data_IF_005008348238
#
_entry.id   IF_005008348238
#
_cell.length_a   1.000
_cell.length_b   1.000
_cell.length_c   1.000
_cell.angle_alpha   90.00
_cell.angle_beta   90.00
_cell.angle_gamma   90.00
#
_symmetry.space_group_name_H-M   'P 1'
#
loop_
_entity.id
_entity.type
_entity.pdbx_description
1 polymer ?
#
# COMPACT_ATOMS: atom_id res chain seq x y z
N UNK A 1 17.05 -15.08 -8.60
CA UNK A 1 15.84 -14.66 -8.02
C UNK A 1 15.97 -13.74 -7.13
N UNK A 2 16.86 -13.31 -6.68
CA UNK A 2 17.16 -12.06 -5.81
C UNK A 2 16.75 -10.58 -6.61
N UNK A 3 17.06 -10.77 -8.01
CA UNK A 3 16.08 -9.24 -8.32
C UNK A 3 14.82 -9.52 -8.74
N UNK A 4 14.14 -10.40 -8.62
CA UNK A 4 12.44 -10.34 -8.49
C UNK A 4 12.20 -10.00 -6.80
N UNK A 5 12.92 -10.67 -5.99
CA UNK A 5 12.55 -10.05 -4.76
C UNK A 5 12.58 -8.89 -4.34
N UNK A 6 13.83 -8.44 -4.44
CA UNK A 6 14.06 -7.11 -4.27
C UNK A 6 13.12 -6.26 -5.03
N UNK A 7 12.76 -6.42 -6.21
CA UNK A 7 11.88 -5.61 -7.12
C UNK A 7 10.35 -5.82 -6.54
N UNK A 8 10.06 -6.96 -5.86
CA UNK A 8 8.65 -7.01 -4.94
C UNK A 8 8.61 -6.45 -3.46
N UNK A 9 10.18 -6.10 -2.82
CA UNK A 9 9.98 -5.16 -1.84
C UNK A 9 9.98 -3.88 -2.16
N UNK A 10 10.70 -3.55 -3.16
CA UNK A 10 10.13 -2.05 -3.71
C UNK A 10 8.88 -1.94 -3.79
N UNK A 11 8.13 -2.86 -4.97
CA UNK A 11 6.94 -2.90 -5.24
C UNK A 11 5.95 -2.28 -3.84
N UNK A 12 6.33 -3.83 -2.49
CA UNK A 12 5.82 -3.41 -1.64
C UNK A 12 5.77 -1.67 -0.34
N UNK A 13 6.90 -1.71 -0.83
CA UNK A 13 7.01 0.04 -0.29
C UNK A 13 6.22 1.15 -1.00
N UNK A 14 6.07 0.78 -2.10
CA UNK A 14 5.23 1.80 -3.09
C UNK A 14 3.27 1.68 -2.91
N UNK A 15 3.24 0.14 -2.44
CA UNK A 15 2.02 0.00 -2.13
C UNK A 15 1.47 0.33 -1.05
N UNK A 16 2.67 -0.10 0.24
CA UNK A 16 2.10 0.71 1.27
C UNK A 16 1.92 2.17 1.57
N UNK A 17 2.85 3.20 0.93
CA UNK A 17 2.76 4.69 0.44
C UNK A 17 1.50 4.98 -0.19
N UNK A 18 1.02 4.04 -1.28
CA UNK A 18 -0.40 3.97 -2.09
C UNK A 18 -1.14 4.44 -0.91
N UNK A 19 -1.25 3.30 -0.37
CA UNK A 19 -2.59 2.85 0.85
C UNK A 19 -2.42 3.94 1.94
N UNK A 20 -1.37 4.85 2.84
CA UNK A 20 -0.95 6.07 3.32
C UNK A 20 -1.51 6.87 2.73
N UNK A 21 -0.92 7.41 1.69
CA UNK A 21 -1.66 8.60 1.04
C UNK A 21 -2.93 8.49 0.64
N UNK A 22 -3.50 7.69 -0.03
CA UNK A 22 -4.87 7.46 0.65
C UNK A 22 -5.96 7.87 1.25
N UNK A 23 -5.27 7.21 2.73
CA UNK A 23 -5.92 7.17 3.93
C UNK A 23 -5.87 8.48 4.31
N UNK A 24 -4.72 9.39 4.08
CA UNK A 24 -4.58 10.59 4.35
C UNK A 24 -5.66 11.79 3.31
N UNK A 25 -5.60 11.51 2.17
CA UNK A 25 -6.40 11.85 0.93
C UNK A 25 -7.83 12.09 1.58
N UNK A 26 -8.35 10.96 2.12
CA UNK A 26 -9.57 10.63 2.27
C UNK A 26 -10.26 11.56 3.62
N UNK A 27 -9.68 12.15 4.44
CA UNK A 27 -9.78 12.88 5.24
C UNK A 27 -10.49 14.07 5.10
N UNK A 28 -9.80 14.21 3.63
CA UNK A 28 -10.16 15.82 2.81
C UNK A 28 -11.39 15.33 2.02
N UNK A 29 -11.86 14.59 1.76
CA UNK A 29 -12.68 13.77 0.44
C UNK A 29 -12.03 13.66 -0.93
N UNK A 30 -10.31 13.56 -0.91
CA UNK A 30 -9.79 13.51 -1.93
C UNK A 30 -9.31 11.66 -2.36
N UNK A 31 -9.20 11.64 -3.21
CA UNK A 31 -8.86 10.06 -3.84
C UNK A 31 -8.01 10.16 -4.53
N UNK A 32 -6.84 8.94 -4.69
CA UNK A 32 -5.84 8.63 -6.08
C UNK A 32 -6.66 8.24 -6.85
N UNK A 33 -6.76 8.72 -7.92
CA UNK A 33 -7.36 8.34 -9.40
C UNK A 33 -7.29 6.99 -9.22
N UNK A 34 -6.10 6.22 -9.15
CA UNK A 34 -6.03 4.74 -9.31
C UNK A 34 -6.73 3.63 -7.65
N UNK A 35 -7.16 4.59 -7.16
CA UNK A 35 -7.85 3.95 -5.66
C UNK A 35 -9.11 4.56 -5.08
N UNK A 36 -9.73 5.23 -6.27
CA UNK A 36 -11.24 5.82 -6.31
C UNK A 36 -12.29 5.16 -6.22
N UNK A 37 -11.72 4.15 -5.96
CA UNK A 37 -12.94 2.69 -6.32
C UNK A 37 -13.16 1.96 -4.80
N UNK A 38 -11.95 2.12 -4.10
CA UNK A 38 -12.35 2.57 -2.85
C UNK A 38 -13.49 3.03 -1.61
N UNK A 39 -13.48 4.27 -2.43
CA UNK A 39 -14.63 5.18 -1.91
C UNK A 39 -15.70 5.01 -2.05
N UNK A 40 -15.98 3.52 -3.26
CA UNK A 40 -17.37 3.20 -3.33
C UNK A 40 -17.86 2.49 -2.45
N UNK A 41 -17.24 1.69 -1.72
CA UNK A 41 -17.81 0.85 -0.39
C UNK A 41 -18.21 1.39 0.53
N UNK A 42 -17.97 2.83 0.82
CA UNK A 42 -18.45 3.63 1.76
C UNK A 42 -17.40 3.69 2.81
N UNK A 43 -17.57 4.48 4.07
CA UNK A 43 -16.69 4.83 5.01
C UNK A 43 -16.27 3.83 5.71
N UNK A 44 -16.20 3.00 6.18
CA UNK A 44 -15.75 1.75 6.88
C UNK A 44 -14.72 1.08 6.38
N UNK A 45 -15.41 -0.12 5.32
CA UNK A 45 -14.78 -0.31 4.25
C UNK A 45 -13.77 -0.12 3.67
N UNK A 46 -13.86 1.36 3.24
CA UNK A 46 -12.97 2.21 2.50
C UNK A 46 -11.82 2.21 3.52
N UNK A 47 -11.90 2.49 4.89
CA UNK A 47 -10.97 3.02 5.34
C UNK A 47 -9.75 1.10 5.89
N UNK A 48 -11.23 0.40 6.26
CA UNK A 48 -10.32 -1.84 6.00
C UNK A 48 -9.33 -1.85 4.95
N UNK A 49 -10.08 -1.35 3.50
CA UNK A 49 -9.20 -1.53 1.46
C UNK A 49 -7.51 -0.84 2.47
N UNK A 50 -8.10 0.35 3.10
CA UNK A 50 -6.51 1.19 2.77
C UNK A 50 -5.86 0.48 4.12
N UNK A 51 -6.37 0.28 5.17
CA UNK A 51 -5.26 -0.47 6.00
C UNK A 51 -4.62 -1.68 5.47
N UNK A 52 -5.52 -2.72 4.45
CA UNK A 52 -5.08 -3.80 4.23
C UNK A 52 -3.60 -3.51 2.75
N UNK A 53 -4.22 -2.37 2.00
CA UNK A 53 -2.90 -1.89 1.58
C UNK A 53 -1.46 -1.42 2.13
N UNK A 54 -1.61 -1.02 2.99
CA UNK A 54 -0.45 -0.33 3.72
C UNK A 54 0.31 -2.02 4.64
N UNK A 55 -0.20 -2.43 5.45
CA UNK A 55 -0.13 -4.11 5.76
C UNK A 55 0.21 -4.57 5.08
N UNK A 56 -0.33 -5.11 3.94
CA UNK A 56 0.45 -5.99 2.68
C UNK A 56 1.50 -5.11 2.33
N UNK A 57 1.44 -4.18 1.52
CA UNK A 57 2.48 -3.49 1.06
C UNK A 57 3.84 -3.52 1.98
N UNK A 58 3.40 -3.09 3.38
CA UNK A 58 4.90 -3.08 4.47
C UNK A 58 5.15 -4.59 5.06
N UNK A 59 4.28 -5.29 5.12
CA UNK A 59 4.72 -6.74 4.96
C UNK A 59 5.71 -7.36 3.61
N UNK A 60 5.07 -6.95 2.14
CA UNK A 60 6.07 -7.14 0.93
C UNK A 60 7.57 -6.54 1.23
N UNK A 61 7.02 -5.28 1.47
CA UNK A 61 8.67 -4.50 1.79
C UNK A 61 9.58 -5.73 2.77
N UNK A 62 8.78 -5.56 4.35
CA UNK A 62 9.71 -6.01 5.08
C UNK A 62 10.29 -7.51 4.85
N UNK A 63 9.54 -8.39 3.96
CA UNK A 63 9.98 -9.80 4.39
C UNK A 63 10.42 -10.16 2.64
N UNK A 64 10.57 -9.20 1.18
CA UNK A 64 11.10 -9.37 0.39
C UNK A 64 12.44 -8.14 0.04
N UNK A 65 12.28 -7.27 0.55
CA UNK A 65 12.98 -5.61 0.91
C UNK A 65 14.16 -5.38 1.73
N UNK A 66 14.27 -6.52 2.37
CA UNK A 66 15.29 -6.67 3.35
C UNK A 66 16.13 -8.49 2.83
N UNK A 67 16.33 -8.20 1.28
CA UNK A 67 17.32 -9.33 1.16
C UNK A 67 18.87 -8.77 0.73
N UNK A 68 18.98 -7.26 1.17
CA UNK A 68 20.31 -6.68 1.05
C UNK A 68 20.82 -5.94 2.43
N UNK A 69 21.16 -7.23 3.81
CA UNK A 69 21.53 -6.45 4.88
C UNK A 69 22.49 -8.03 4.88
N UNK A 70 23.67 -8.68 4.24
CA UNK A 70 24.15 -9.55 4.89
C UNK A 70 25.41 -10.05 3.40
#
# INVERSE_FOLDING_TARGET
>A
MENIKSKLGQGGLVLAAMGLISALLSIFNYNIRLLAWIDGWGSTMGWGLRAVLILAGGALFFLFGRVEEE
#
